data_IF_609682812768
#
_entry.id   IF_609682812768
#
_cell.length_a   1.000
_cell.length_b   1.000
_cell.length_c   1.000
_cell.angle_alpha   90.00
_cell.angle_beta   90.00
_cell.angle_gamma   90.00
#
_symmetry.space_group_name_H-M   'P 1'
#
loop_
_entity.id
_entity.type
_entity.pdbx_description
1 polymer ?
#
# COMPACT_ATOMS: atom_id res chain seq x y z
N UNK A 1 26.74 -13.53 18.15
CA UNK A 1 25.42 -13.54 18.59
C UNK A 1 24.21 -14.33 18.31
N UNK A 2 23.73 -14.83 19.10
CA UNK A 2 23.13 -16.63 19.23
C UNK A 2 21.52 -16.42 18.59
N UNK A 3 20.83 -15.44 18.65
CA UNK A 3 19.35 -15.62 18.25
C UNK A 3 19.30 -14.99 16.92
N UNK A 4 18.21 -15.82 16.06
CA UNK A 4 18.07 -15.41 14.61
C UNK A 4 16.96 -14.46 14.80
N UNK A 5 16.95 -13.06 14.31
CA UNK A 5 16.61 -11.93 14.41
C UNK A 5 15.31 -11.83 13.00
N UNK A 6 14.03 -11.74 12.73
CA UNK A 6 13.49 -12.01 12.00
C UNK A 6 12.94 -10.39 11.56
N UNK A 7 12.74 -9.86 10.44
CA UNK A 7 12.41 -8.44 10.64
C UNK A 7 11.66 -8.47 9.52
N UNK A 8 9.70 -8.27 9.98
CA UNK A 8 9.09 -8.22 9.11
C UNK A 8 8.50 -6.91 8.42
N UNK A 9 8.80 -7.13 7.29
CA UNK A 9 9.18 -5.43 6.28
C UNK A 9 7.98 -5.74 5.67
N UNK A 10 7.16 -4.71 6.23
CA UNK A 10 5.88 -4.21 5.32
C UNK A 10 5.34 -3.28 5.25
N UNK A 11 4.81 -2.90 4.29
CA UNK A 11 4.96 -1.98 3.94
C UNK A 11 4.71 -1.45 2.43
N UNK A 12 4.23 0.12 1.80
CA UNK A 12 4.13 0.63 0.06
C UNK A 12 6.25 0.81 0.11
N UNK A 13 5.46 1.44 -1.21
CA UNK A 13 6.92 1.84 -1.49
C UNK A 13 7.59 2.55 -1.07
N UNK A 14 7.25 3.69 -0.24
CA UNK A 14 7.40 4.34 0.58
C UNK A 14 8.82 4.33 1.52
N UNK A 15 8.13 3.02 2.13
CA UNK A 15 9.07 2.13 2.98
C UNK A 15 9.91 1.06 3.16
N UNK A 16 9.87 0.76 1.54
CA UNK A 16 10.74 -0.51 0.91
C UNK A 16 12.21 -0.40 0.80
N UNK A 17 12.17 1.46 0.68
CA UNK A 17 14.16 1.73 0.45
C UNK A 17 14.95 1.47 1.24
N UNK A 18 13.96 1.54 3.06
CA UNK A 18 14.87 1.49 4.34
C UNK A 18 15.26 0.01 4.11
N UNK A 19 14.32 -0.93 4.14
CA UNK A 19 14.51 -2.45 3.97
C UNK A 19 15.90 -2.96 2.98
N UNK A 20 15.67 -2.71 2.05
CA UNK A 20 16.51 -2.34 0.94
C UNK A 20 18.08 -1.88 1.22
N UNK A 21 18.17 -0.49 2.29
CA UNK A 21 19.32 0.07 2.56
C UNK A 21 19.59 -1.09 4.27
N UNK A 22 18.80 -1.69 4.59
CA UNK A 22 19.14 -2.56 5.64
C UNK A 22 19.64 -3.45 5.74
N UNK A 23 19.06 -4.70 4.11
CA UNK A 23 19.89 -5.59 3.42
C UNK A 23 21.50 -5.23 3.09
N UNK A 24 21.24 -4.33 2.82
CA UNK A 24 22.88 -3.51 2.20
C UNK A 24 23.74 -3.83 2.82
N UNK A 25 23.56 -3.01 4.62
CA UNK A 25 24.89 -2.78 5.59
C UNK A 25 24.17 -4.55 6.08
N UNK A 26 23.51 -5.41 6.35
CA UNK A 26 23.53 -6.86 6.71
C UNK A 26 24.73 -7.19 5.89
N UNK A 27 24.32 -6.94 4.59
CA UNK A 27 25.81 -7.46 3.70
C UNK A 27 26.81 -7.26 3.83
N UNK A 28 27.36 -5.58 3.94
CA UNK A 28 28.46 -4.92 3.72
C UNK A 28 28.90 -5.52 5.42
N UNK A 29 28.27 -5.57 6.29
CA UNK A 29 28.71 -5.73 7.94
C UNK A 29 28.83 -7.22 8.25
N UNK A 30 28.48 -8.42 7.11
CA UNK A 30 28.60 -9.66 7.70
C UNK A 30 27.64 -10.32 8.40
N UNK A 31 26.71 -9.35 8.70
CA UNK A 31 26.00 -10.30 10.00
C UNK A 31 24.91 -11.25 9.37
N UNK A 32 25.05 -12.34 9.72
CA UNK A 32 24.47 -14.03 10.19
C UNK A 32 23.06 -14.05 10.25
N UNK A 33 22.91 -12.90 11.35
CA UNK A 33 21.61 -13.32 12.34
C UNK A 33 20.47 -12.88 12.10
N UNK A 34 20.19 -12.29 11.15
CA UNK A 34 19.24 -11.35 10.59
C UNK A 34 18.43 -11.88 9.38
N UNK A 35 17.37 -11.74 9.23
CA UNK A 35 16.42 -12.60 8.40
C UNK A 35 15.03 -11.66 7.85
N UNK A 36 14.53 -11.65 6.57
CA UNK A 36 13.53 -10.91 6.03
C UNK A 36 12.45 -11.38 5.39
N UNK A 37 11.36 -11.06 5.93
CA UNK A 37 10.06 -11.43 5.58
C UNK A 37 9.41 -10.42 4.73
N UNK A 38 9.73 -10.15 3.67
CA UNK A 38 9.33 -9.20 2.33
C UNK A 38 7.88 -9.14 2.54
N UNK A 39 7.42 -8.39 3.02
CA UNK A 39 5.61 -8.27 2.54
C UNK A 39 5.38 -6.86 1.72
N UNK A 40 6.47 -6.22 1.26
CA UNK A 40 6.73 -5.17 0.71
C UNK A 40 5.46 -5.23 -0.23
N UNK A 41 4.15 -3.87 -0.42
CA UNK A 41 3.60 -3.95 -1.28
C UNK A 41 3.61 -2.70 -2.44
N UNK A 42 2.74 -2.71 -3.66
CA UNK A 42 2.64 -1.94 -4.95
C UNK A 42 1.46 -1.43 -5.00
N UNK A 43 1.83 -0.19 -5.12
CA UNK A 43 0.22 0.87 -5.31
C UNK A 43 -0.62 0.59 -6.62
N UNK A 44 -0.25 0.58 -7.87
CA UNK A 44 -0.47 0.75 -9.27
C UNK A 44 -1.30 -0.82 -8.77
N UNK A 45 -0.91 -2.11 -9.01
CA UNK A 45 -1.81 -3.18 -8.54
C UNK A 45 -2.72 -3.55 -8.50
N UNK A 46 -3.44 -3.00 -6.87
CA UNK A 46 -4.77 -3.19 -6.14
C UNK A 46 -5.52 -2.12 -6.92
N UNK A 47 -4.84 -1.02 -7.36
CA UNK A 47 -5.58 0.57 -8.23
C UNK A 47 -6.55 -0.44 -9.14
N UNK A 48 -5.68 -1.29 -10.26
CA UNK A 48 -6.30 -2.16 -11.40
C UNK A 48 -6.55 -2.84 -10.98
N UNK A 49 -6.76 -3.73 -9.49
CA UNK A 49 -7.76 -4.71 -9.27
C UNK A 49 -9.33 -4.51 -9.18
N UNK A 50 -8.97 -2.74 -8.68
CA UNK A 50 -9.96 -2.56 -7.68
C UNK A 50 -10.83 -1.60 -9.57
N UNK A 51 -10.11 -1.15 -10.39
CA UNK A 51 -10.88 -0.71 -11.82
C UNK A 51 -11.57 -1.54 -12.61
N UNK A 52 -10.78 -2.97 -12.63
CA UNK A 52 -11.02 -3.51 -12.87
C UNK A 52 -12.13 -4.77 -12.83
N UNK A 53 -12.64 -4.68 -11.49
CA UNK A 53 -13.43 -5.28 -11.22
C UNK A 53 -15.18 -4.30 -11.25
N UNK A 54 -14.80 -3.33 -11.74
CA UNK A 54 -15.86 -2.30 -11.66
C UNK A 54 -17.22 -2.30 -10.73
N UNK A 55 -16.71 -3.02 -9.51
CA UNK A 55 -18.02 -2.68 -8.21
C UNK A 55 -17.82 -1.18 -7.89
N UNK A 56 -16.76 -0.28 -7.77
CA UNK A 56 -16.00 0.76 -7.05
C UNK A 56 -16.94 1.58 -8.70
N UNK A 57 -17.22 3.16 -8.05
CA UNK A 57 -17.22 3.94 -9.11
C UNK A 57 -16.44 5.23 -8.65
N UNK A 58 -14.94 5.53 -9.55
CA UNK A 58 -14.34 5.90 -9.20
C UNK A 58 -13.92 6.83 -10.53
N UNK A 59 -14.37 8.29 -10.20
CA UNK A 59 -14.20 9.38 -11.48
C UNK A 59 -12.47 9.48 -11.57
N UNK A 60 -11.85 9.49 -10.48
CA UNK A 60 -10.61 10.28 -10.42
C UNK A 60 -9.86 9.65 -8.92
N UNK A 61 -8.40 9.93 -8.75
CA UNK A 61 -7.76 9.65 -7.87
C UNK A 61 -6.93 10.93 -7.10
N UNK A 62 -6.89 10.86 -5.84
CA UNK A 62 -5.71 11.71 -5.56
C UNK A 62 -4.66 10.58 -5.02
N UNK A 63 -3.51 10.53 -5.89
CA UNK A 63 -2.50 9.93 -5.49
C UNK A 63 -1.37 9.91 -3.91
N UNK A 64 -0.77 8.98 -3.42
CA UNK A 64 -0.40 8.89 -2.41
C UNK A 64 0.85 9.60 -2.60
N UNK A 65 1.00 10.94 -1.67
CA UNK A 65 2.61 11.87 -1.81
C UNK A 65 3.72 10.57 -1.16
N UNK A 66 3.74 10.36 -0.33
CA UNK A 66 5.29 9.98 -0.04
C UNK A 66 5.62 8.40 -0.45
N UNK A 67 4.59 7.63 -1.36
CA UNK A 67 5.00 6.66 -2.29
C UNK A 67 5.29 7.23 -4.08
N UNK A 68 4.69 8.20 -4.14
CA UNK A 68 4.99 9.25 -5.49
C UNK A 68 6.61 9.91 -5.25
N UNK A 69 7.00 10.00 -3.59
CA UNK A 69 8.26 10.52 -3.63
C UNK A 69 9.87 9.60 -4.32
N UNK A 70 9.09 7.96 -3.72
CA UNK A 70 10.41 7.36 -4.54
C UNK A 70 9.72 7.01 -5.63
N UNK A 71 8.74 6.74 -5.53
CA UNK A 71 8.26 6.26 -7.77
C UNK A 71 8.33 7.47 -8.46
N UNK A 72 7.69 7.91 -8.51
CA UNK A 72 7.77 9.33 -8.95
C UNK A 72 6.18 9.37 -9.75
N UNK A 73 5.53 10.13 -10.18
CA UNK A 73 4.15 10.28 -10.72
C UNK A 73 3.91 9.71 -11.85
N UNK A 74 4.98 9.36 -12.51
CA UNK A 74 5.00 8.37 -13.95
C UNK A 74 4.20 7.40 -13.59
N UNK A 75 4.28 5.99 -12.64
CA UNK A 75 3.42 5.28 -12.41
C UNK A 75 2.08 5.27 -12.32
N UNK A 76 1.27 6.29 -12.16
CA UNK A 76 0.01 6.61 -12.65
C UNK A 76 -0.15 6.55 -13.81
N UNK A 77 0.68 6.96 -14.51
CA UNK A 77 0.15 7.20 -16.47
C UNK A 77 -0.79 6.18 -16.50
N UNK A 78 -0.10 4.51 -16.71
CA UNK A 78 -1.06 3.42 -17.04
C UNK A 78 -2.21 3.41 -16.40
N UNK A 79 -2.57 4.17 -15.49
CA UNK A 79 -4.24 4.19 -14.84
C UNK A 79 -4.61 5.19 -15.62
N UNK A 80 -4.48 6.33 -15.81
CA UNK A 80 -5.21 7.19 -16.88
C UNK A 80 -4.99 6.86 -18.08
N UNK A 81 -4.36 5.81 -19.07
CA UNK A 81 -4.08 5.71 -20.04
C UNK A 81 -5.35 4.77 -20.22
N UNK A 82 -5.72 3.26 -19.53
CA UNK A 82 -6.76 2.31 -19.04
C UNK A 82 -7.63 2.91 -19.41
N UNK A 83 -7.94 3.79 -18.06
CA UNK A 83 -9.46 4.25 -17.46
C UNK A 83 -9.66 4.97 -17.90
N UNK A 84 -8.87 6.26 -18.28
CA UNK A 84 -9.75 7.44 -18.45
C UNK A 84 -10.06 8.14 -17.39
N UNK A 85 -9.35 7.80 -15.93
CA UNK A 85 -9.32 8.41 -14.91
C UNK A 85 -8.64 9.34 -14.33
N UNK A 86 -8.47 11.10 -14.09
CA UNK A 86 -7.47 11.51 -13.82
C UNK A 86 -7.08 11.36 -12.68
N UNK A 87 -6.05 11.51 -12.16
CA UNK A 87 -4.53 11.40 -11.34
C UNK A 87 -4.15 12.61 -10.54
N UNK A 88 -4.30 12.58 -9.56
CA UNK A 88 -3.56 13.97 -9.05
C UNK A 88 -2.51 13.56 -7.94
N UNK A 89 -1.61 13.95 -7.90
CA UNK A 89 -0.20 13.84 -6.93
C UNK A 89 -0.62 14.44 -5.84
N UNK A 90 -0.83 14.56 -4.24
CA UNK A 90 -1.19 15.64 -3.93
C UNK A 90 -0.46 15.26 -2.29
N UNK A 91 0.04 16.32 -1.79
CA UNK A 91 0.61 16.41 -0.82
C UNK A 91 -0.80 16.14 0.63
N UNK A 92 -0.14 15.87 2.17
CA UNK A 92 -1.07 15.80 3.23
C UNK A 92 -1.93 17.04 3.72
N UNK A 93 -1.51 18.65 3.79
CA UNK A 93 -1.90 19.03 4.26
C UNK A 93 -3.01 19.45 3.45
N UNK A 94 -4.18 20.25 4.49
CA UNK A 94 -5.95 20.16 4.00
C UNK A 94 -5.79 20.84 2.87
N UNK A 95 -5.03 21.70 2.44
CA UNK A 95 -4.94 22.96 1.51
C UNK A 95 -4.43 22.20 -0.24
N UNK A 96 -3.04 21.15 0.39
CA UNK A 96 -3.35 20.46 -0.68
C UNK A 96 -3.84 19.59 -1.16
N UNK A 97 -5.01 18.92 -0.43
CA UNK A 97 -5.91 18.04 -0.38
C UNK A 97 -7.30 18.84 -1.51
N UNK A 98 -7.31 20.52 -0.76
CA UNK A 98 -8.78 21.10 -1.74
C UNK A 98 -7.89 21.44 -2.83
N UNK A 99 -6.61 21.92 -3.01
CA UNK A 99 -6.42 22.44 -4.63
C UNK A 99 -6.58 21.19 -5.66
N UNK A 100 -5.91 19.32 -5.08
CA UNK A 100 -6.08 18.87 -5.98
C UNK A 100 -7.64 18.63 -5.84
N UNK A 101 -8.15 18.84 -5.42
CA UNK A 101 -9.46 18.59 -6.01
C UNK A 101 -10.01 19.53 -6.90
N UNK A 102 -9.45 20.60 -7.17
CA UNK A 102 -9.91 21.34 -7.84
C UNK A 102 -9.05 21.57 -9.24
N UNK A 103 -8.25 20.88 -9.19
CA UNK A 103 -6.95 20.32 -10.67
C UNK A 103 -7.99 19.37 -10.89
N UNK A 104 -8.62 18.61 -9.92
CA UNK A 104 -9.00 17.23 -10.80
C UNK A 104 -10.54 17.65 -11.39
N UNK A 105 -11.14 18.83 -10.79
CA UNK A 105 -12.30 19.38 -11.48
C UNK A 105 -12.01 20.02 -12.79
N UNK A 106 -11.22 20.90 -12.99
CA UNK A 106 -10.90 21.55 -13.88
C UNK A 106 -10.37 20.83 -14.87
N UNK A 107 -9.90 19.67 -14.74
CA UNK A 107 -9.24 18.73 -15.37
C UNK A 107 -11.13 18.13 -16.59
N UNK A 108 -12.01 17.75 -15.72
CA UNK A 108 -13.32 17.54 -16.45
C UNK A 108 -13.62 18.66 -16.95
N UNK A 109 -14.17 20.32 -16.29
CA UNK A 109 -14.97 20.80 -17.18
C UNK A 109 -13.64 21.56 -18.27
N UNK A 110 -12.35 20.68 -18.77
CA UNK A 110 -11.02 21.21 -19.88
C UNK A 110 -11.69 19.93 -20.39
N UNK A 111 -12.44 18.46 -20.24
CA UNK A 111 -12.42 17.35 -20.96
C UNK A 111 -10.95 16.63 -21.08
N UNK A 112 -10.24 17.35 -19.99
CA UNK A 112 -8.50 16.50 -19.71
C UNK A 112 -8.73 15.08 -18.86
N UNK A 113 -7.62 14.85 -19.06
CA UNK A 113 -7.23 12.86 -18.14
C UNK A 113 -5.84 12.96 -18.11
N UNK A 114 -5.37 13.72 -17.06
CA UNK A 114 -3.94 13.64 -16.90
C UNK A 114 -3.57 12.85 -15.76
N UNK A 115 -2.10 12.89 -15.32
CA UNK A 115 -1.44 12.62 -14.73
C UNK A 115 -0.97 14.33 -14.01
N UNK A 116 -1.56 14.91 -12.86
CA UNK A 116 -0.67 15.84 -12.37
C UNK A 116 -0.26 15.55 -10.85
N UNK A 117 0.97 16.65 -10.66
CA UNK A 117 1.58 16.74 -10.19
C UNK A 117 0.99 17.71 -8.89
N UNK A 118 0.66 18.02 -7.84
CA UNK A 118 0.54 18.96 -6.70
C UNK A 118 1.24 19.10 -5.72
N UNK A 119 1.60 17.88 -5.72
CA UNK A 119 3.46 18.03 -4.27
C UNK A 119 4.45 18.50 -5.22
N UNK A 120 4.84 19.44 -5.85
CA UNK A 120 5.86 19.44 -6.72
C UNK A 120 6.82 19.92 -5.77
N UNK A 121 6.60 20.33 -4.33
CA UNK A 121 7.62 20.62 -3.62
C UNK A 121 8.61 19.36 -3.13
N UNK A 122 8.48 17.78 -3.26
CA UNK A 122 8.56 16.94 -2.69
C UNK A 122 8.61 15.89 -3.92
N UNK A 123 7.57 16.08 -4.95
CA UNK A 123 7.27 14.65 -5.62
C UNK A 123 8.12 15.38 -7.25
N UNK A 124 9.03 14.11 -8.32
CA UNK A 124 9.20 14.72 -9.53
C UNK A 124 8.04 13.45 -10.34
N UNK A 125 8.71 13.61 -11.78
CA UNK A 125 7.61 12.58 -12.78
C UNK A 125 8.37 11.50 -12.34
N UNK A 126 9.74 11.64 -11.98
CA UNK A 126 10.79 10.29 -11.89
C UNK A 126 10.67 9.88 -10.78
N UNK A 127 10.52 10.03 -9.53
CA UNK A 127 10.72 9.99 -8.36
C UNK A 127 12.21 9.98 -7.90
N UNK A 128 12.64 9.10 -6.97
CA UNK A 128 13.65 8.90 -6.17
C UNK A 128 14.41 7.54 -6.92
N UNK A 129 15.28 8.21 -8.33
CA UNK A 129 15.80 7.49 -8.69
C UNK A 129 17.01 6.09 -8.22
N UNK A 130 17.92 6.60 -6.90
CA UNK A 130 18.64 5.88 -5.82
C UNK A 130 18.05 5.56 -5.42
N UNK A 131 16.62 5.61 -4.67
CA UNK A 131 15.88 4.48 -3.84
C UNK A 131 15.30 3.35 -5.02
N UNK A 132 14.64 3.67 -6.19
CA UNK A 132 14.79 2.78 -6.90
C UNK A 132 15.39 1.61 -7.63
N UNK A 133 17.02 2.35 -7.42
CA UNK A 133 18.30 1.15 -7.82
C UNK A 133 18.70 0.39 -6.77
N UNK A 134 18.54 1.05 -5.30
CA UNK A 134 18.39 0.17 -4.27
C UNK A 134 17.11 -0.81 -4.07
N UNK A 135 16.47 -0.81 -3.94
CA UNK A 135 15.03 -2.05 -3.93
C UNK A 135 15.00 -3.08 -5.15
N UNK A 136 15.38 -2.51 -6.37
CA UNK A 136 15.76 -3.44 -7.65
C UNK A 136 16.90 -4.11 -7.37
N UNK A 137 17.94 -3.63 -6.50
CA UNK A 137 19.41 -4.57 -6.60
C UNK A 137 18.35 -5.59 -6.01
N UNK A 138 17.81 -5.35 -4.63
CA UNK A 138 18.20 -6.72 -4.02
C UNK A 138 16.25 -7.52 -3.55
N UNK A 139 15.14 -6.94 -4.19
CA UNK A 139 14.16 -6.97 -4.64
C UNK A 139 13.68 -7.53 -5.53
N UNK A 140 12.44 -8.42 -5.95
CA UNK A 140 11.84 -7.91 -7.65
C UNK A 140 10.43 -8.53 -7.50
N UNK A 141 9.60 -8.35 -8.03
CA UNK A 141 7.70 -8.47 -8.04
C UNK A 141 7.38 -10.20 -7.70
N UNK A 142 7.28 -10.37 -6.97
CA UNK A 142 6.21 -11.95 -6.80
C UNK A 142 5.03 -11.90 -7.59
N UNK A 143 5.12 -12.91 -8.16
CA UNK A 143 3.92 -13.38 -9.09
C UNK A 143 2.67 -13.29 -8.46
N UNK A 144 2.48 -13.72 -7.48
CA UNK A 144 1.34 -13.70 -6.84
C UNK A 144 1.16 -13.31 -5.13
N UNK A 145 0.11 -12.03 -4.55
CA UNK A 145 0.21 -11.98 -3.29
C UNK A 145 -0.97 -11.91 -2.83
N UNK A 146 -1.26 -11.81 -1.52
CA UNK A 146 -2.75 -11.83 -1.68
C UNK A 146 -2.85 -10.90 -0.41
N UNK A 147 -3.69 -9.99 -1.06
CA UNK A 147 -3.77 -8.98 -0.12
C UNK A 147 -5.44 -8.81 0.54
N UNK A 148 -5.59 -8.83 1.79
CA UNK A 148 -6.20 -8.96 3.08
C UNK A 148 -7.12 -8.43 2.74
N UNK A 149 -8.55 -9.03 2.71
CA UNK A 149 -9.98 -8.20 2.40
C UNK A 149 -10.15 -8.05 0.43
N UNK A 150 -9.02 -8.25 -0.21
CA UNK A 150 -9.33 -7.44 -1.44
C UNK A 150 -8.60 -9.55 -2.35
N UNK A 151 -7.72 -10.13 -2.24
CA UNK A 151 -7.85 -11.14 -2.66
C UNK A 151 -6.09 -11.34 -3.16
N UNK A 152 -6.22 -12.29 -3.81
CA UNK A 152 -4.49 -12.31 -4.79
C UNK A 152 -4.69 -11.78 -5.89
N UNK A 153 -3.35 -10.68 -5.97
CA UNK A 153 -3.43 -9.76 -6.97
C UNK A 153 -1.70 -10.21 -7.29
N UNK A 154 -2.02 -10.00 -8.69
CA UNK A 154 -0.57 -10.82 -9.85
C UNK A 154 0.67 -9.53 -9.31
N UNK A 155 1.44 -9.91 -9.34
CA UNK A 155 2.76 -8.57 -8.99
C UNK A 155 2.50 -7.21 -8.29
N UNK A 156 1.53 -7.60 -7.33
CA UNK A 156 1.23 -6.79 -6.37
C UNK A 156 2.41 -6.75 -4.70
N UNK A 157 3.35 -7.36 -5.06
CA UNK A 157 3.79 -7.10 -3.67
C UNK A 157 5.62 -7.64 -4.11
N UNK A 158 6.81 -7.29 -3.79
CA UNK A 158 7.72 -7.40 -3.56
C UNK A 158 8.50 -9.10 -2.92
N UNK A 159 9.11 -9.51 -3.47
CA UNK A 159 10.14 -10.73 -2.76
C UNK A 159 11.64 -10.15 -2.69
N UNK A 160 12.58 -11.12 -2.05
CA UNK A 160 13.69 -11.17 -1.93
C UNK A 160 14.00 -11.45 -3.44
N UNK A 161 15.15 -11.22 -4.23
CA UNK A 161 16.10 -11.99 -4.97
C UNK A 161 16.57 -12.84 -4.57
N UNK A 162 16.66 -14.45 -5.33
CA UNK A 162 17.29 -15.71 -5.21
C UNK A 162 18.48 -15.58 -4.73
N UNK A 163 19.61 -14.87 -5.55
CA UNK A 163 21.20 -14.69 -4.97
C UNK A 163 21.16 -13.82 -3.17
N UNK A 164 20.10 -13.43 -2.78
CA UNK A 164 19.83 -13.44 -1.53
C UNK A 164 19.49 -14.19 -0.31
N UNK A 165 19.00 -15.34 -1.57
CA UNK A 165 17.98 -16.20 -0.22
C UNK A 165 18.47 -16.74 0.84
N UNK A 166 19.94 -15.95 1.39
CA UNK A 166 20.40 -16.91 2.73
C UNK A 166 19.47 -15.94 3.71
N UNK A 167 19.27 -14.78 3.69
CA UNK A 167 18.52 -13.29 4.05
C UNK A 167 17.04 -13.79 4.08
N UNK A 168 16.07 -14.65 3.43
CA UNK A 168 14.45 -14.82 2.75
C UNK A 168 13.99 -15.86 3.93
N UNK A 169 13.62 -15.13 5.07
CA UNK A 169 13.16 -15.93 5.84
C UNK A 169 11.64 -16.78 6.14
N UNK A 170 11.20 -16.68 4.37
CA UNK A 170 10.31 -17.55 3.66
C UNK A 170 10.89 -19.09 3.04
N UNK A 171 12.18 -18.58 2.60
CA UNK A 171 13.30 -20.00 2.26
C UNK A 171 13.61 -20.52 3.79
N UNK A 172 14.12 -19.63 4.69
CA UNK A 172 15.03 -20.40 5.88
C UNK A 172 14.13 -20.80 6.35
N UNK A 173 13.20 -20.72 6.65
CA UNK A 173 12.25 -21.16 7.59
C UNK A 173 11.06 -21.89 7.03
N UNK A 174 11.10 -22.00 5.80
CA UNK A 174 10.07 -22.73 5.20
C UNK A 174 9.71 -24.11 5.72
N UNK A 175 10.03 -25.32 6.36
CA UNK A 175 9.84 -25.84 7.14
C UNK A 175 8.81 -25.84 8.25
N UNK A 176 8.61 -24.84 8.89
CA UNK A 176 7.89 -24.51 10.39
C UNK A 176 7.24 -23.14 10.16
N UNK A 177 7.58 -22.60 8.51
CA UNK A 177 6.48 -21.65 8.41
C UNK A 177 4.99 -22.21 8.00
N UNK A 178 3.77 -21.90 8.49
CA UNK A 178 2.59 -21.98 8.14
C UNK A 178 2.07 -21.33 6.82
N UNK A 179 1.80 -21.72 5.63
CA UNK A 179 1.22 -21.45 4.55
C UNK A 179 0.00 -21.63 4.24
N UNK A 180 -0.79 -22.54 5.70
CA UNK A 180 -2.29 -21.98 4.97
C UNK A 180 -3.04 -20.54 5.32
N UNK A 181 -4.04 -20.39 4.26
CA UNK A 181 -4.60 -19.04 4.08
C UNK A 181 -5.31 -19.03 5.18
N UNK A 182 -5.36 -17.87 5.38
CA UNK A 182 -6.21 -17.27 6.53
C UNK A 182 -7.59 -16.21 6.25
N UNK A 183 -8.80 -16.49 6.43
CA UNK A 183 -9.87 -15.76 5.87
C UNK A 183 -10.21 -14.85 6.73
N UNK A 184 -10.47 -13.72 5.97
CA UNK A 184 -11.08 -12.59 7.17
C UNK A 184 -12.06 -13.19 8.21
N UNK A 185 -12.45 -12.44 9.25
CA UNK A 185 -13.62 -12.82 10.22
C UNK A 185 -14.73 -12.47 9.42
N UNK A 186 -15.69 -13.51 9.28
CA UNK A 186 -16.74 -13.42 8.45
C UNK A 186 -18.13 -12.19 8.65
N UNK A 187 -17.92 -11.55 9.90
CA UNK A 187 -19.02 -10.73 9.92
C UNK A 187 -18.13 -9.03 9.87
N UNK A 188 -16.76 -9.03 9.10
CA UNK A 188 -16.04 -8.15 8.82
C UNK A 188 -16.06 -7.49 7.36
N UNK A 189 -16.32 -6.25 6.60
CA UNK A 189 -16.84 -5.60 5.85
C UNK A 189 -15.14 -5.01 5.39
N UNK A 190 -14.21 -5.25 5.81
CA UNK A 190 -12.99 -4.06 5.94
C UNK A 190 -12.54 -4.30 4.20
N UNK A 191 -13.21 -5.52 3.50
CA UNK A 191 -12.63 -5.89 2.07
C UNK A 191 -13.13 -4.58 1.14
N UNK A 192 -14.50 -4.35 1.68
CA UNK A 192 -15.72 -3.36 0.61
C UNK A 192 -15.32 -1.81 1.01
N UNK A 193 -14.50 -1.92 2.47
CA UNK A 193 -14.35 -0.38 2.64
C UNK A 193 -12.80 0.04 1.99
N UNK A 194 -11.88 -0.87 1.57
CA UNK A 194 -10.63 -0.96 1.05
C UNK A 194 -10.79 -0.62 -0.55
N UNK A 195 -11.64 -1.69 -0.83
CA UNK A 195 -12.63 -1.28 -2.61
C UNK A 195 -13.28 0.25 -2.63
N UNK A 196 -13.78 0.99 -1.59
CA UNK A 196 -14.37 2.02 -1.81
C UNK A 196 -15.76 1.69 -2.18
N UNK A 197 -16.19 0.72 -1.93
CA UNK A 197 -17.96 0.13 -2.10
C UNK A 197 -18.63 0.76 -1.03
N UNK A 198 -18.17 0.88 0.76
CA UNK A 198 -18.49 0.32 1.75
C UNK A 198 -18.26 1.58 2.47
N UNK A 199 -18.48 2.26 3.53
CA UNK A 199 -18.01 3.26 4.40
C UNK A 199 -17.75 2.31 5.84
N UNK A 200 -16.95 2.60 6.71
CA UNK A 200 -16.94 2.35 8.12
C UNK A 200 -18.39 2.47 9.27
N UNK A 201 -18.88 3.12 9.23
CA UNK A 201 -20.55 3.32 9.33
C UNK A 201 -21.54 1.99 8.51
N UNK A 202 -21.35 1.49 7.43
CA UNK A 202 -22.10 0.48 6.89
C UNK A 202 -21.90 -0.90 7.48
N UNK A 203 -20.53 -1.05 8.06
CA UNK A 203 -20.07 -2.27 8.81
C UNK A 203 -21.18 -2.35 9.81
N UNK A 204 -21.93 -3.56 10.05
CA UNK A 204 -22.67 -3.38 11.82
C UNK A 204 -21.96 -3.65 12.80
N UNK A 205 -20.21 -4.63 13.05
CA UNK A 205 -19.66 -4.48 13.73
C UNK A 205 -18.86 -3.33 14.21
N UNK A 206 -18.52 -2.17 13.85
CA UNK A 206 -17.77 -0.83 13.51
C UNK A 206 -18.31 -0.12 14.65
N UNK A 207 -17.35 -0.23 15.89
CA UNK A 207 -17.29 0.84 16.97
C UNK A 207 -18.42 0.34 17.74
N UNK A 208 -18.81 -1.12 17.68
CA UNK A 208 -19.32 -2.06 18.57
C UNK A 208 -17.93 -3.08 19.21
N UNK A 209 -18.52 -4.32 18.27
CA UNK A 209 -17.80 -5.44 18.30
C UNK A 209 -16.12 -5.26 17.95
N UNK A 210 -16.20 -4.26 17.23
CA UNK A 210 -15.02 -4.11 16.56
C UNK A 210 -14.19 -3.03 17.21
N UNK A 211 -13.17 -2.63 17.70
CA UNK A 211 -12.95 -1.22 18.11
C UNK A 211 -11.57 -1.38 18.31
N UNK A 212 -10.63 0.00 18.36
CA UNK A 212 -8.78 -0.50 18.25
C UNK A 212 -8.38 -1.31 19.44
N UNK A 213 -9.31 -1.37 20.28
CA UNK A 213 -8.87 -2.22 21.52
C UNK A 213 -8.98 -4.22 21.23
N UNK A 214 -10.03 -3.80 20.86
CA UNK A 214 -10.82 -5.26 20.46
C UNK A 214 -10.97 -5.50 18.96
N UNK A 215 -10.14 -5.25 17.89
CA UNK A 215 -10.17 -5.16 16.25
C UNK A 215 -10.34 -6.63 15.84
N UNK A 216 -11.72 -6.40 14.67
CA UNK A 216 -11.93 -8.01 13.63
C UNK A 216 -11.65 -7.94 12.58
N UNK A 217 -11.17 -6.73 12.10
CA UNK A 217 -10.33 -6.91 10.67
C UNK A 217 -9.41 -5.77 10.94
N UNK A 218 -8.50 -5.91 9.84
CA UNK A 218 -7.14 -4.91 9.44
C UNK A 218 -7.23 -3.22 9.50
N UNK A 219 -8.42 -2.89 8.87
CA UNK A 219 -8.86 -1.70 9.28
C UNK A 219 -9.09 -0.78 10.18
N UNK A 220 -9.32 -1.26 10.99
CA UNK A 220 -9.02 -1.18 12.81
C UNK A 220 -8.00 -1.43 13.68
N UNK A 221 -6.72 -2.22 12.50
CA UNK A 221 -5.42 -2.41 13.83
C UNK A 221 -4.37 -1.77 13.25
N UNK A 222 -4.64 -0.98 12.45
CA UNK A 222 -3.63 -0.26 11.60
C UNK A 222 -4.09 1.35 12.02
N UNK A 223 -3.13 2.09 12.89
CA UNK A 223 -3.44 3.78 12.40
C UNK A 223 -3.71 4.27 11.16
N UNK A 224 -3.03 4.14 10.16
CA UNK A 224 -3.81 4.23 8.95
C UNK A 224 -5.15 3.94 8.32
N UNK A 225 -5.61 2.95 8.77
CA UNK A 225 -6.72 2.09 8.61
C UNK A 225 -8.00 3.06 8.31
N UNK A 226 -8.62 3.08 7.41
CA UNK A 226 -9.71 3.76 7.43
C UNK A 226 -11.00 4.13 8.88
N UNK A 227 -11.07 2.99 9.18
CA UNK A 227 -11.93 2.26 10.04
C UNK A 227 -11.39 3.02 11.56
N UNK A 228 -9.98 2.71 11.70
CA UNK A 228 -9.51 3.54 12.82
C UNK A 228 -9.67 4.99 12.42
N UNK A 229 -9.36 5.47 11.55
CA UNK A 229 -9.70 7.22 11.50
C UNK A 229 -11.29 7.36 11.79
N UNK A 230 -11.98 6.74 10.95
CA UNK A 230 -13.53 7.20 11.54
C UNK A 230 -13.18 6.74 12.65
N UNK A 231 -13.17 5.92 13.35
CA UNK A 231 -13.18 5.96 15.05
C UNK A 231 -12.90 6.82 16.00
N UNK A 232 -11.77 7.01 15.03
CA UNK A 232 -11.07 7.99 16.18
C UNK A 232 -11.75 9.66 16.09
N UNK A 233 -11.74 10.08 14.93
CA UNK A 233 -12.13 11.45 14.56
C UNK A 233 -13.57 11.69 14.19
N UNK A 234 -14.78 10.82 14.23
CA UNK A 234 -16.17 10.41 13.52
C UNK A 234 -16.30 10.65 14.81
N UNK A 235 -17.58 11.42 14.90
CA UNK A 235 -18.60 11.92 15.97
C UNK A 235 -19.38 10.68 15.84
N UNK A 236 -19.10 9.61 16.63
CA UNK A 236 -19.69 8.16 16.82
C UNK A 236 -20.99 8.91 17.69
N UNK A 237 -22.20 8.83 16.95
CA UNK A 237 -23.25 8.55 17.56
C UNK A 237 -23.54 7.35 17.47
N UNK A 238 -22.87 6.77 18.98
CA UNK A 238 -23.59 5.57 19.36
C UNK A 238 -25.01 5.50 19.88
N UNK A 239 -25.54 4.85 18.97
CA UNK A 239 -27.46 4.22 19.68
C UNK A 239 -27.18 3.65 20.75
#
# INVERSE_FOLDING_TARGET
PDKKVIYFAIGFETTTPMTAALIERAIQENIKNIYFHINHVLVPPPVKAIMDSGEAKIDAFIAPSHVSVITGAKIYKEIVDLYKTPVVVAGFEPVDIMESILWIIRQFKENRREVEIQYKRAVSWEGNTKAQEMVNKYMEPRETFRWRGIGDIPYSALKLKDEYAEFDAEKVFADILPNQPIDDHKLCICGDILKGIAKPYDCRVFGTACTPQNPLGSCMVSSEGACAAYYKYGKLQLI
#
